data_IF_787253606324
#
_entry.id   IF_787253606324
#
_cell.length_a   1.000
_cell.length_b   1.000
_cell.length_c   1.000
_cell.angle_alpha   90.00
_cell.angle_beta   90.00
_cell.angle_gamma   90.00
#
_symmetry.space_group_name_H-M   'P 1'
#
loop_
_entity.id
_entity.type
_entity.pdbx_description
1 polymer ?
#
# COMPACT_ATOMS: atom_id res chain seq x y z
N UNK A 1 29.76 -35.29 17.61
CA UNK A 1 28.87 -35.35 17.08
C UNK A 1 28.41 -33.73 16.82
N UNK A 2 28.42 -33.13 15.73
CA UNK A 2 27.59 -32.51 14.48
C UNK A 2 27.33 -30.96 15.36
N UNK A 3 28.07 -29.96 15.73
CA UNK A 3 27.24 -28.48 15.26
C UNK A 3 27.60 -28.30 13.92
N UNK A 4 26.80 -28.84 13.01
CA UNK A 4 26.96 -28.02 11.59
C UNK A 4 25.29 -27.67 10.86
N UNK A 5 24.63 -26.50 11.78
CA UNK A 5 23.45 -26.32 11.10
C UNK A 5 23.11 -24.68 11.35
N UNK A 6 23.94 -24.15 12.07
CA UNK A 6 23.32 -22.45 12.12
C UNK A 6 23.94 -21.62 10.66
N UNK A 7 24.79 -21.88 10.52
CA UNK A 7 25.49 -20.24 9.50
C UNK A 7 24.60 -20.33 7.69
N UNK A 8 23.56 -21.39 7.14
CA UNK A 8 23.22 -20.90 6.49
C UNK A 8 21.92 -20.40 6.40
N UNK A 9 21.05 -20.60 7.65
CA UNK A 9 20.09 -19.93 8.50
C UNK A 9 19.87 -18.70 8.50
N UNK A 10 20.98 -17.68 8.86
CA UNK A 10 21.30 -16.41 9.43
C UNK A 10 21.66 -15.62 8.08
N UNK A 11 22.79 -15.95 7.01
CA UNK A 11 22.84 -15.53 5.62
C UNK A 11 21.77 -15.41 4.79
N UNK A 12 20.72 -16.31 5.10
CA UNK A 12 18.85 -15.85 4.23
C UNK A 12 18.01 -14.94 5.10
N UNK A 13 18.23 -15.29 6.07
CA UNK A 13 17.53 -14.19 6.78
C UNK A 13 18.19 -11.94 6.43
N UNK A 14 19.22 -12.36 6.74
CA UNK A 14 20.30 -10.85 6.46
C UNK A 14 19.82 -10.62 4.97
N UNK A 15 19.93 -12.30 4.14
CA UNK A 15 19.45 -11.59 2.43
C UNK A 15 17.97 -10.77 2.54
N UNK A 16 17.04 -11.55 3.17
CA UNK A 16 15.32 -11.57 3.69
C UNK A 16 15.31 -10.08 4.01
N UNK A 17 15.93 -9.40 4.80
CA UNK A 17 16.13 -8.35 5.49
C UNK A 17 16.44 -7.04 4.98
N UNK A 18 17.65 -7.11 4.20
CA UNK A 18 18.52 -6.28 2.98
C UNK A 18 17.18 -5.96 1.84
N UNK A 19 16.68 -7.08 0.95
CA UNK A 19 15.63 -6.88 0.08
C UNK A 19 14.69 -5.75 0.76
N UNK A 20 14.14 -6.47 1.89
CA UNK A 20 13.07 -5.51 2.70
C UNK A 20 13.19 -4.38 2.79
N UNK A 21 14.61 -3.52 3.52
CA UNK A 21 15.30 -2.28 3.87
C UNK A 21 15.30 -1.99 2.00
N UNK A 22 15.52 -2.31 1.07
CA UNK A 22 16.25 -1.61 -0.28
C UNK A 22 14.34 -1.50 -0.87
N UNK A 23 13.46 -2.34 -0.56
CA UNK A 23 11.68 -1.97 -0.78
C UNK A 23 11.38 -0.95 0.08
N UNK A 24 11.47 -1.02 1.31
CA UNK A 24 11.09 0.09 1.99
C UNK A 24 11.94 1.30 1.83
N UNK A 25 12.60 1.67 1.18
CA UNK A 25 13.44 2.67 1.39
C UNK A 25 13.12 3.35 -0.02
N UNK A 26 12.75 2.28 -0.79
CA UNK A 26 12.17 2.62 -2.32
C UNK A 26 10.85 3.11 -2.60
N UNK A 27 10.05 2.56 -1.67
CA UNK A 27 8.66 2.75 -0.99
C UNK A 27 8.00 4.18 -0.28
N UNK A 28 9.05 4.41 0.76
CA UNK A 28 9.37 5.58 1.76
C UNK A 28 9.28 6.58 0.91
N UNK A 29 10.62 6.85 0.24
CA UNK A 29 11.47 8.15 -0.76
C UNK A 29 9.84 8.34 -2.11
N UNK A 30 9.44 7.08 -2.61
CA UNK A 30 7.72 7.66 -3.12
C UNK A 30 6.84 8.35 -2.20
N UNK A 31 6.73 7.39 -1.43
CA UNK A 31 5.39 8.07 -0.91
C UNK A 31 5.68 9.65 0.32
N UNK A 32 7.05 9.50 -0.04
CA UNK A 32 7.11 11.44 0.49
C UNK A 32 6.90 11.81 -0.62
N UNK A 33 6.83 11.74 -2.21
CA UNK A 33 6.64 12.62 -3.39
C UNK A 33 5.29 12.69 -3.46
N UNK A 34 4.67 11.54 -2.76
CA UNK A 34 2.61 11.84 -2.75
C UNK A 34 2.44 11.96 -1.54
N UNK A 35 2.18 13.26 -0.95
CA UNK A 35 2.04 13.67 0.02
C UNK A 35 0.62 13.01 0.16
N UNK A 36 -0.61 13.00 -0.68
CA UNK A 36 -1.64 12.68 -0.64
C UNK A 36 -1.83 10.90 -1.04
N UNK A 37 -3.25 10.17 -0.46
CA UNK A 37 -3.48 9.35 -0.64
C UNK A 37 -3.83 9.17 -2.16
N UNK A 38 -4.66 10.19 -2.84
CA UNK A 38 -5.37 10.39 -4.26
C UNK A 38 -3.73 10.12 -4.95
N UNK A 39 -2.67 11.49 -4.84
CA UNK A 39 -1.70 11.11 -5.57
C UNK A 39 -0.92 10.07 -5.28
N UNK A 40 -0.73 9.09 -4.57
CA UNK A 40 -0.55 7.39 -4.11
C UNK A 40 -1.43 6.88 -5.18
N UNK A 41 -2.20 6.84 -5.40
CA UNK A 41 -3.28 5.98 -5.70
C UNK A 41 -2.81 6.26 -7.27
N UNK A 42 -2.86 7.64 -7.88
CA UNK A 42 -2.79 7.76 -9.14
C UNK A 42 -1.11 7.01 -9.92
N UNK A 43 0.02 7.36 -8.37
CA UNK A 43 0.82 7.09 -9.14
C UNK A 43 1.42 5.68 -8.91
N UNK A 44 0.47 4.80 -8.83
CA UNK A 44 0.87 3.19 -8.72
C UNK A 44 1.56 2.75 -9.91
N UNK A 45 0.79 2.95 -11.03
CA UNK A 45 1.59 2.54 -12.29
C UNK A 45 2.98 2.68 -12.47
N UNK A 46 3.78 3.93 -11.49
CA UNK A 46 5.27 4.18 -11.11
C UNK A 46 5.85 2.57 -10.93
N UNK A 47 5.43 1.94 -9.71
CA UNK A 47 6.14 0.56 -9.73
C UNK A 47 5.88 -0.62 -10.23
N UNK A 48 5.37 -0.34 -11.85
CA UNK A 48 5.68 -1.07 -13.02
C UNK A 48 5.24 -2.46 -12.70
N UNK A 49 4.92 -3.41 -13.87
CA UNK A 49 4.44 -4.54 -14.07
C UNK A 49 5.81 -4.95 -13.08
N UNK A 50 5.32 -6.22 -12.84
CA UNK A 50 3.82 -7.20 -12.55
C UNK A 50 2.60 -6.51 -11.58
N UNK A 51 3.35 -5.20 -10.64
CA UNK A 51 2.66 -5.34 -9.81
C UNK A 51 1.10 -4.42 -9.84
N UNK A 52 1.09 -3.63 -10.88
CA UNK A 52 0.12 -2.82 -11.85
C UNK A 52 0.72 -2.66 -13.38
N UNK A 53 -0.50 -3.12 -14.48
CA UNK A 53 -0.15 -3.15 -15.48
C UNK A 53 0.00 -1.35 -15.66
N UNK A 54 0.51 -1.29 -17.36
CA UNK A 54 0.87 0.00 -17.83
C UNK A 54 -0.71 1.04 -17.59
N UNK A 55 -1.72 0.01 -18.02
CA UNK A 55 -3.12 0.85 -17.96
C UNK A 55 -4.04 0.82 -16.49
N UNK A 56 -3.02 0.15 -15.53
CA UNK A 56 -4.10 0.58 -14.41
C UNK A 56 -4.28 1.97 -14.29
N UNK A 57 -5.59 2.01 -14.35
CA UNK A 57 -6.35 2.89 -13.47
C UNK A 57 -7.50 2.50 -12.22
N UNK A 58 -6.64 3.47 -11.06
CA UNK A 58 -7.21 3.21 -9.66
C UNK A 58 -8.91 3.83 -10.00
N UNK A 59 -9.02 4.61 -10.84
CA UNK A 59 -10.37 5.36 -11.48
C UNK A 59 -10.27 6.47 -10.86
N UNK A 60 -11.26 7.63 -11.61
CA UNK A 60 -10.71 9.01 -10.76
C UNK A 60 -11.55 9.42 -9.62
N UNK A 61 -10.43 8.94 -8.66
CA UNK A 61 -11.18 9.39 -6.74
C UNK A 61 -11.06 10.93 -6.84
N UNK A 62 -12.22 11.71 -7.15
CA UNK A 62 -12.45 13.05 -6.37
C UNK A 62 -12.02 12.79 -4.91
N UNK A 63 -11.34 13.87 -4.60
CA UNK A 63 -11.38 14.38 -3.40
C UNK A 63 -12.25 14.60 -2.43
N UNK A 64 -12.76 13.97 -1.26
CA UNK A 64 -13.70 14.68 -0.51
C UNK A 64 -14.74 13.21 -0.60
N UNK A 65 -14.82 12.16 -1.86
CA UNK A 65 -15.25 11.04 -1.87
C UNK A 65 -14.73 10.12 -1.20
N UNK A 66 -15.16 9.46 0.16
CA UNK A 66 -14.66 8.63 0.91
C UNK A 66 -15.23 7.24 0.13
N UNK A 67 -16.51 7.08 -0.32
CA UNK A 67 -16.76 6.39 -1.14
C UNK A 67 -15.97 5.58 -2.33
N UNK A 68 -15.43 6.38 -3.17
CA UNK A 68 -15.08 6.26 -4.46
C UNK A 68 -13.13 5.90 -3.70
N UNK A 69 -12.79 6.91 -2.77
CA UNK A 69 -12.01 6.61 -1.91
C UNK A 69 -11.39 5.06 -1.68
N UNK A 70 -12.70 4.36 -0.99
CA UNK A 70 -12.71 3.12 -0.37
C UNK A 70 -12.13 2.16 -1.76
N UNK A 71 -13.21 2.01 -2.38
CA UNK A 71 -13.29 1.36 -3.26
C UNK A 71 -11.88 1.64 -4.52
N UNK A 72 -11.50 2.33 -4.42
CA UNK A 72 -9.99 2.49 -5.34
C UNK A 72 -8.49 2.09 -4.56
N UNK A 73 -9.41 2.40 -3.13
CA UNK A 73 -7.92 1.30 -1.74
C UNK A 73 -8.48 -0.42 -1.93
N UNK A 74 -9.82 -0.29 -2.01
CA UNK A 74 -9.73 -2.03 -2.14
C UNK A 74 -9.59 -2.99 -3.49
N UNK A 75 -9.33 -2.09 -4.20
CA UNK A 75 -9.50 -2.26 -5.86
C UNK A 75 -7.74 -2.71 -5.53
N UNK A 76 -6.38 -1.78 -5.25
CA UNK A 76 -5.59 -1.68 -4.52
C UNK A 76 -4.75 -2.72 -3.43
N UNK A 77 -5.87 -3.15 -2.58
CA UNK A 77 -5.46 -3.89 -1.31
C UNK A 77 -5.50 -5.61 -2.32
N UNK A 78 -6.70 -5.21 -3.34
CA UNK A 78 -7.11 -7.41 -3.72
C UNK A 78 -5.90 -7.37 -4.40
N UNK A 79 -5.05 -6.21 -5.14
CA UNK A 79 -4.48 -6.73 -5.75
C UNK A 79 -2.43 -6.86 -5.09
N UNK A 80 -2.78 -6.17 -4.26
CA UNK A 80 -1.55 -6.17 -3.29
C UNK A 80 -1.18 -7.48 -2.23
N UNK A 81 -2.38 -8.24 -2.04
CA UNK A 81 -2.80 -9.05 -1.16
C UNK A 81 -1.80 -10.02 -1.27
N UNK A 82 -1.30 -10.87 -0.54
CA UNK A 82 0.01 -12.22 -0.39
C UNK A 82 -0.65 -13.36 -1.04
N UNK A 83 -1.57 -13.32 -1.35
CA UNK A 83 -2.98 -14.40 -2.19
C UNK A 83 -2.20 -13.93 -3.46
N UNK A 84 -2.57 -12.93 -3.67
CA UNK A 84 -2.20 -12.46 -5.26
C UNK A 84 -1.00 -12.62 -5.81
N UNK A 85 0.05 -12.10 -4.59
CA UNK A 85 1.73 -11.42 -5.51
C UNK A 85 2.50 -12.74 -4.45
N UNK A 86 2.26 -14.08 -4.52
CA UNK A 86 2.69 -15.23 -4.05
C UNK A 86 2.93 -15.81 -4.93
N UNK A 87 2.91 -15.77 -6.16
CA UNK A 87 3.06 -15.99 -7.52
C UNK A 87 4.98 -15.39 -8.32
N UNK A 88 4.87 -14.05 -7.53
CA UNK A 88 5.90 -13.12 -8.02
C UNK A 88 7.21 -13.28 -7.29
N UNK A 89 8.43 -12.64 -7.57
CA UNK A 89 9.35 -12.45 -6.72
C UNK A 89 9.25 -12.19 -5.05
N UNK A 90 10.32 -12.82 -4.64
CA UNK A 90 10.10 -12.13 -3.23
C UNK A 90 10.47 -10.78 -2.89
N UNK A 91 11.36 -10.22 -4.01
CA UNK A 91 11.09 -8.87 -3.95
C UNK A 91 10.42 -8.15 -3.95
N UNK A 92 9.36 -8.75 -5.24
CA UNK A 92 7.98 -8.35 -5.41
C UNK A 92 7.07 -8.18 -4.03
N UNK A 93 7.13 -9.34 -3.75
CA UNK A 93 6.35 -9.57 -2.82
C UNK A 93 6.61 -8.53 -1.33
N UNK A 94 8.01 -8.55 -0.80
CA UNK A 94 8.28 -7.13 -0.46
C UNK A 94 8.01 -5.90 -0.37
N UNK A 95 8.14 -5.64 -1.77
CA UNK A 95 7.82 -4.01 -2.43
C UNK A 95 6.21 -4.41 -2.04
N UNK A 96 5.14 -5.13 -2.80
CA UNK A 96 3.58 -5.45 -2.19
C UNK A 96 3.37 -4.98 -0.92
N UNK A 97 4.12 -5.19 0.31
CA UNK A 97 4.15 -5.73 1.43
C UNK A 97 4.05 -4.04 2.23
N UNK A 98 5.45 -3.84 1.77
CA UNK A 98 5.45 -2.14 1.92
C UNK A 98 4.77 -0.80 1.40
N UNK A 99 4.18 -1.39 -0.06
CA UNK A 99 3.58 -0.82 -0.39
C UNK A 99 1.86 -0.55 0.40
N UNK A 100 1.43 -1.64 0.57
CA UNK A 100 0.16 -1.94 1.64
C UNK A 100 0.67 -0.86 2.49
N UNK A 101 1.40 -1.66 3.55
CA UNK A 101 1.27 -0.63 4.72
C UNK A 101 1.48 1.07 4.09
N UNK A 102 2.11 1.36 3.84
CA UNK A 102 2.13 2.81 3.43
C UNK A 102 0.95 3.21 2.90
N UNK A 103 0.34 2.48 1.65
CA UNK A 103 -1.38 3.09 1.38
C UNK A 103 -2.54 2.84 2.72
N UNK A 104 -2.03 1.99 3.28
CA UNK A 104 -3.11 1.61 4.39
C UNK A 104 -2.94 3.41 5.60
N UNK A 105 -1.93 3.21 5.85
CA UNK A 105 -1.69 4.67 6.77
C UNK A 105 -2.30 5.91 5.87
N UNK A 106 -1.99 5.89 4.64
CA UNK A 106 -2.61 6.98 4.17
C UNK A 106 -3.68 7.12 3.73
N UNK A 107 -4.79 5.70 3.91
CA UNK A 107 -5.82 5.75 3.72
C UNK A 107 -6.59 6.70 4.83
N UNK A 108 -6.64 5.41 6.04
CA UNK A 108 -6.88 5.90 7.63
C UNK A 108 -6.47 7.25 7.32
N UNK A 109 -5.51 7.66 7.45
CA UNK A 109 -5.29 9.17 7.60
C UNK A 109 -6.21 9.87 7.25
N UNK A 110 -6.27 9.53 5.77
CA UNK A 110 -7.84 10.42 5.00
C UNK A 110 -9.13 9.94 5.28
N UNK A 111 -9.36 9.33 5.68
CA UNK A 111 -10.61 8.24 6.08
C UNK A 111 -10.95 9.18 7.48
N UNK A 112 -9.86 9.17 8.15
CA UNK A 112 -10.02 10.16 9.76
C UNK A 112 -10.37 11.62 9.18
N UNK A 113 -10.05 12.15 8.55
CA UNK A 113 -9.73 13.42 8.05
C UNK A 113 -11.13 13.88 7.66
N UNK A 114 -12.08 13.00 6.63
CA UNK A 114 -13.06 13.17 5.94
C UNK A 114 -14.34 13.05 6.58
N UNK A 115 -14.13 12.01 8.20
CA UNK A 115 -15.04 11.79 9.34
C UNK A 115 -14.99 12.78 9.75
N UNK A 116 -14.11 13.33 10.52
CA UNK A 116 -14.21 14.89 11.27
C UNK A 116 -14.32 15.92 10.29
N UNK A 117 -14.87 16.06 8.65
CA UNK A 117 -15.11 16.96 7.94
C UNK A 117 -16.63 16.94 7.59
N UNK A 118 -17.08 15.96 8.21
CA UNK A 118 -18.25 15.55 8.46
C UNK A 118 -19.17 16.35 9.61
N UNK A 119 -19.33 17.21 9.80
CA UNK A 119 -19.90 17.85 10.67
C UNK A 119 -20.75 17.33 11.15
N UNK A 120 -21.77 16.84 12.40
CA UNK A 120 -22.41 16.21 12.32
C UNK A 120 -23.86 17.39 12.20
N UNK A 121 -23.98 16.89 10.81
CA UNK A 121 -25.74 17.26 10.50
C UNK A 121 -26.36 16.76 11.56
N UNK A 122 -27.23 18.00 12.53
CA UNK A 122 -27.81 17.56 13.65
C UNK A 122 -29.14 16.62 12.59
N UNK A 123 -29.62 15.59 12.46
CA UNK A 123 -30.96 15.40 12.23
C UNK A 123 -32.05 16.35 12.96
N UNK A 124 -32.09 17.60 11.97
CA UNK A 124 -33.56 17.89 12.34
C UNK A 124 -34.64 17.22 12.01
N UNK A 125 -35.24 16.68 13.30
CA UNK A 125 -35.76 16.18 13.29
C UNK A 125 -36.70 17.93 13.58
N UNK A 126 -37.07 18.33 12.09
CA UNK A 126 -38.30 19.16 11.75
C UNK A 126 -39.62 18.29 11.60
N UNK A 127 -40.48 18.24 12.29
CA UNK A 127 -41.80 17.77 12.45
C UNK A 127 -42.05 16.67 13.20
#
# INVERSE_FOLDING_TARGET
RDGKGSARGEDERARRQRKKDEASSHVTAWARRHRTVYAMLQSLPAFGPPLFPEAWAAGTVAQGDGRSLRKAYLRVAARLHPDKVGQFSRQVQAMAEELFKVLTAAYEHELTRLEQQRPDTPLGFEC
#
